data_IF_292108927187
#
_entry.id   IF_292108927187
#
_cell.length_a   1.000
_cell.length_b   1.000
_cell.length_c   1.000
_cell.angle_alpha   90.00
_cell.angle_beta   90.00
_cell.angle_gamma   90.00
#
_symmetry.space_group_name_H-M   'P 1'
#
loop_
_entity.id
_entity.type
_entity.pdbx_description
1 polymer ?
#
# COMPACT_ATOMS: atom_id res chain seq x y z
N UNK A 1 0.50 12.90 4.31
CA UNK A 1 -0.14 12.89 2.68
C UNK A 1 -0.44 13.97 2.19
N UNK A 2 0.08 14.03 1.08
CA UNK A 2 0.30 15.45 0.68
C UNK A 2 1.01 15.79 -0.49
N UNK A 3 1.95 14.77 -0.79
CA UNK A 3 3.40 14.70 -2.11
C UNK A 3 3.28 13.31 -2.95
N UNK A 4 3.09 13.36 -4.09
CA UNK A 4 2.51 12.28 -4.97
C UNK A 4 3.52 11.03 -5.00
N UNK A 5 3.02 10.20 -5.11
CA UNK A 5 3.79 8.86 -4.87
C UNK A 5 4.96 8.56 -5.66
N UNK A 6 4.86 9.08 -6.87
CA UNK A 6 5.63 9.29 -8.08
C UNK A 6 7.07 10.44 -7.54
N UNK A 7 7.12 10.91 -6.76
CA UNK A 7 7.83 12.12 -6.56
C UNK A 7 8.01 11.75 -5.25
N UNK A 8 7.89 10.57 -4.11
CA UNK A 8 7.92 10.31 -3.07
C UNK A 8 9.42 9.47 -3.05
N UNK A 9 10.38 9.71 -1.90
CA UNK A 9 10.79 8.72 -1.56
C UNK A 9 10.37 7.84 -0.96
N UNK A 10 10.19 6.41 -1.19
CA UNK A 10 9.95 5.14 -1.00
C UNK A 10 10.92 4.13 -0.80
N UNK A 11 10.46 3.20 0.49
CA UNK A 11 11.23 2.11 1.00
C UNK A 11 10.37 1.15 1.13
N UNK A 12 10.90 0.16 0.63
CA UNK A 12 10.48 -1.63 0.78
C UNK A 12 11.35 -2.72 2.09
N UNK A 13 10.89 -2.95 2.61
CA UNK A 13 9.27 -3.12 3.12
C UNK A 13 9.23 -1.88 4.35
N UNK A 14 7.88 -2.42 4.77
CA UNK A 14 7.52 -1.36 5.89
C UNK A 14 8.18 -0.86 6.78
N UNK A 15 8.59 0.35 7.35
CA UNK A 15 9.41 0.67 8.73
C UNK A 15 8.27 0.65 9.60
N UNK A 16 7.69 1.51 9.59
CA UNK A 16 7.17 1.94 11.12
C UNK A 16 5.85 1.54 10.93
N UNK A 17 4.81 0.32 10.80
CA UNK A 17 3.60 -0.24 10.83
C UNK A 17 4.34 -1.53 12.15
N UNK A 18 3.38 -1.36 12.77
CA UNK A 18 2.97 -2.35 13.86
C UNK A 18 2.49 -3.76 12.95
N UNK A 19 2.72 -5.16 13.58
CA UNK A 19 1.88 -6.03 12.92
C UNK A 19 0.68 -5.95 12.84
N UNK A 20 0.10 -5.73 13.54
CA UNK A 20 -1.28 -5.24 13.39
C UNK A 20 -2.18 -4.38 12.59
N UNK A 21 -1.44 -3.21 12.74
CA UNK A 21 -1.59 -2.29 11.10
C UNK A 21 -0.83 -3.24 10.15
N UNK A 22 -0.49 -4.03 9.99
CA UNK A 22 -0.19 -4.69 8.70
C UNK A 22 -0.41 -5.34 8.26
N UNK A 23 -1.42 -6.37 9.08
CA UNK A 23 -2.21 -7.24 8.92
C UNK A 23 -3.54 -7.14 8.53
N UNK A 24 -3.89 -5.79 8.79
CA UNK A 24 -5.42 -4.81 8.65
C UNK A 24 -5.30 -4.36 7.40
N UNK A 25 -3.90 -4.01 6.90
CA UNK A 25 -4.32 -3.24 5.50
C UNK A 25 -3.90 -4.49 4.91
N UNK A 26 -3.06 -5.22 4.86
CA UNK A 26 -3.32 -6.67 4.17
C UNK A 26 -4.39 -6.94 4.04
N UNK A 27 -5.44 -7.49 4.73
CA UNK A 27 -6.75 -7.85 4.95
C UNK A 27 -7.73 -7.08 4.07
N UNK A 28 -7.48 -5.33 4.21
CA UNK A 28 -8.45 -4.39 3.25
C UNK A 28 -7.81 -4.81 2.42
N UNK A 29 -6.86 -4.64 1.52
CA UNK A 29 -6.21 -5.36 0.13
C UNK A 29 -7.03 -6.26 -0.86
N UNK A 30 -7.02 -7.49 0.28
CA UNK A 30 -7.21 -8.60 -0.17
C UNK A 30 -8.69 -8.67 -0.11
N UNK A 31 -9.78 -7.77 0.24
CA UNK A 31 -11.34 -7.62 0.62
C UNK A 31 -11.40 -7.06 -0.65
N UNK A 32 -10.30 -5.58 -1.10
CA UNK A 32 -11.15 -4.85 -2.13
C UNK A 32 -10.72 -5.52 -3.29
N UNK A 33 -9.85 -6.39 -3.40
CA UNK A 33 -9.25 -6.83 -5.11
C UNK A 33 -10.28 -8.17 -5.08
N UNK A 34 -11.16 -9.02 -3.99
CA UNK A 34 -11.85 -9.63 -4.22
C UNK A 34 -13.34 -9.13 -4.80
N UNK A 35 -13.77 -7.63 -3.54
CA UNK A 35 -15.15 -6.90 -3.65
C UNK A 35 -14.91 -6.45 -5.26
N UNK A 36 -13.84 -5.93 -5.96
CA UNK A 36 -13.82 -5.43 -7.32
C UNK A 36 -13.69 -6.38 -8.30
N UNK A 37 -13.49 -7.74 -8.07
CA UNK A 37 -13.56 -8.72 -9.15
C UNK A 37 -11.98 -8.76 -9.67
N UNK A 38 -10.92 -8.07 -9.30
CA UNK A 38 -10.22 -7.64 -10.02
C UNK A 38 -9.24 -9.41 -10.33
N UNK A 39 -8.75 -9.43 -11.50
CA UNK A 39 -7.80 -10.89 -11.80
C UNK A 39 -6.75 -10.20 -12.75
N UNK A 40 -5.96 -10.79 -11.64
CA UNK A 40 -4.31 -10.58 -12.22
C UNK A 40 -3.67 -9.15 -11.09
N UNK A 41 -2.74 -8.07 -11.52
CA UNK A 41 -2.13 -7.26 -11.06
C UNK A 41 -3.16 -6.08 -10.26
N UNK A 42 -2.87 -5.68 -9.11
CA UNK A 42 -3.69 -4.28 -8.61
C UNK A 42 -3.01 -4.08 -7.39
N UNK A 43 -2.64 -2.67 -7.55
CA UNK A 43 -1.89 -1.48 -6.72
C UNK A 43 -2.89 -0.94 -5.49
N UNK A 44 -3.01 -1.13 -4.78
CA UNK A 44 -3.95 -0.13 -3.59
C UNK A 44 -2.85 0.46 -2.77
N UNK A 45 -4.05 1.86 -2.67
CA UNK A 45 -2.74 2.70 -1.75
C UNK A 45 -3.87 3.02 -0.44
N UNK A 46 -3.35 3.51 0.74
CA UNK A 46 -3.74 3.53 1.87
C UNK A 46 -3.34 5.21 2.36
N UNK A 47 -3.95 5.32 3.28
CA UNK A 47 -3.59 6.38 4.32
C UNK A 47 -3.81 5.82 5.65
N UNK A 48 -3.03 5.75 6.68
CA UNK A 48 -2.78 5.32 8.04
C UNK A 48 -2.32 6.60 8.95
N UNK A 49 -2.91 7.06 9.71
CA UNK A 49 -2.19 7.83 10.92
C UNK A 49 -0.68 7.25 11.07
N UNK A 50 0.34 8.09 11.21
CA UNK A 50 1.69 8.35 11.50
C UNK A 50 1.87 7.63 12.71
N UNK A 51 2.63 6.64 13.11
CA UNK A 51 3.09 5.61 14.00
C UNK A 51 3.51 6.76 15.38
N UNK A 52 3.06 6.69 16.61
CA UNK A 52 3.18 8.05 17.79
C UNK A 52 4.64 8.83 17.65
N UNK A 53 5.48 7.77 17.99
CA UNK A 53 7.11 8.20 17.96
C UNK A 53 7.13 8.77 16.24
N UNK A 54 6.56 9.07 15.60
CA UNK A 54 6.55 9.75 14.04
C UNK A 54 5.72 11.00 14.13
N UNK A 55 4.93 10.52 14.66
CA UNK A 55 3.43 12.29 15.03
C UNK A 55 4.09 12.58 15.72
N UNK A 56 4.94 12.69 17.22
CA UNK A 56 5.40 13.06 17.96
C UNK A 56 6.34 14.24 17.42
N UNK A 57 6.85 13.52 16.70
CA UNK A 57 8.36 14.30 15.82
C UNK A 57 7.57 15.42 15.34
N UNK A 58 6.74 14.96 14.28
CA UNK A 58 5.84 16.19 13.06
C UNK A 58 5.10 17.11 14.09
N UNK A 59 4.80 17.20 15.27
CA UNK A 59 3.72 18.17 16.01
C UNK A 59 2.41 18.55 15.27
N UNK A 60 1.91 17.49 14.39
CA UNK A 60 0.69 17.56 13.94
C UNK A 60 0.03 16.33 15.02
N UNK A 61 -1.14 17.23 15.50
CA UNK A 61 -2.36 16.40 16.54
C UNK A 61 -3.28 16.27 15.36
N UNK A 62 -3.71 15.14 14.53
CA UNK A 62 -4.68 14.69 13.99
C UNK A 62 -5.40 13.54 15.13
N UNK A 63 -6.86 13.12 14.59
CA UNK A 63 -7.56 12.26 15.41
C UNK A 63 -8.91 11.99 14.31
N UNK A 64 -8.08 10.30 13.87
CA UNK A 64 -8.55 9.54 12.37
C UNK A 64 -10.02 9.61 12.63
N UNK A 65 -10.69 9.73 12.00
CA UNK A 65 -12.35 8.77 12.28
C UNK A 65 -12.21 7.32 12.01
N UNK A 66 -11.34 7.29 10.77
CA UNK A 66 -11.01 5.73 10.35
C UNK A 66 -9.56 5.16 10.99
N UNK A 67 -9.39 3.99 11.43
CA UNK A 67 -8.52 3.04 11.44
C UNK A 67 -6.84 3.60 10.18
N UNK A 68 -7.89 3.62 9.15
CA UNK A 68 -7.04 4.01 7.76
C UNK A 68 -7.91 4.21 6.70
N UNK A 69 -7.49 4.62 5.93
CA UNK A 69 -8.42 5.33 4.22
C UNK A 69 -7.86 4.82 3.47
N UNK A 70 -8.10 4.10 2.33
CA UNK A 70 -8.26 4.12 1.12
C UNK A 70 -8.59 5.26 -0.01
N UNK A 71 -6.80 5.64 -0.76
CA UNK A 71 -6.84 6.46 -1.51
C UNK A 71 -7.21 6.13 -3.02
N UNK A 72 -6.77 5.14 -3.46
CA UNK A 72 -6.92 4.80 -5.34
C UNK A 72 -6.89 3.25 -4.94
N UNK A 73 -7.49 2.66 -5.93
CA UNK A 73 -6.69 1.11 -6.14
C UNK A 73 -6.73 1.68 -7.87
N UNK A 74 -5.44 0.63 -7.95
CA UNK A 74 -5.10 0.39 -9.54
C UNK A 74 -5.44 -1.14 -10.08
N UNK A 75 -6.27 -1.25 -10.59
CA UNK A 75 -6.36 -2.84 -11.19
C UNK A 75 -5.54 -3.43 -12.28
N UNK A 76 -3.97 -2.81 -12.46
CA UNK A 76 -3.33 -3.12 -13.00
C UNK A 76 -1.75 -2.89 -12.58
N UNK A 77 -0.96 -3.71 -13.28
CA UNK A 77 0.62 -3.12 -13.51
C UNK A 77 0.72 -1.51 -13.15
N UNK A 78 1.56 -1.01 -12.47
CA UNK A 78 2.39 0.07 -12.04
C UNK A 78 3.65 0.16 -11.67
N UNK A 79 3.85 1.60 -11.81
CA UNK A 79 5.32 1.48 -11.69
C UNK A 79 5.98 1.06 -10.58
N UNK A 80 5.29 0.90 -9.59
CA UNK A 80 5.66 0.41 -7.90
C UNK A 80 5.77 -1.09 -8.06
N UNK A 81 5.16 -1.47 -9.20
CA UNK A 81 4.80 -2.94 -9.12
C UNK A 81 6.24 -3.33 -9.54
N UNK A 82 6.41 -2.72 -10.45
CA UNK A 82 8.33 -2.97 -11.34
C UNK A 82 9.11 -2.79 -10.05
N UNK A 83 9.31 -1.92 -9.42
CA UNK A 83 9.85 -1.26 -8.29
C UNK A 83 10.26 -2.27 -6.60
N UNK A 84 8.83 -3.12 -6.55
CA UNK A 84 8.45 -4.05 -6.03
C UNK A 84 8.63 -5.43 -6.37
N UNK A 85 8.78 -5.65 -7.58
CA UNK A 85 9.31 -7.08 -8.41
C UNK A 85 10.74 -6.92 -7.87
N UNK A 86 11.25 -5.56 -8.77
CA UNK A 86 12.98 -5.48 -8.01
C UNK A 86 13.09 -5.85 -6.35
N UNK A 87 12.86 -5.50 -5.55
CA UNK A 87 12.81 -5.54 -4.15
C UNK A 87 12.50 -6.31 -3.60
N UNK A 88 11.85 -7.73 -3.91
CA UNK A 88 11.65 -8.85 -3.90
C UNK A 88 11.72 -10.35 -4.18
N UNK A 89 12.42 -10.16 -5.85
CA UNK A 89 12.89 -10.54 -6.44
C UNK A 89 11.88 -11.70 -7.14
N UNK A 90 10.41 -11.11 -7.04
CA UNK A 90 9.16 -11.78 -7.71
C UNK A 90 8.73 -10.92 -8.45
N UNK A 91 8.62 -12.11 -9.80
CA UNK A 91 8.52 -11.49 -10.85
C UNK A 91 7.10 -10.84 -11.76
N UNK A 92 6.14 -9.58 -10.82
CA UNK A 92 5.09 -9.53 -10.49
C UNK A 92 4.48 -9.36 -12.15
N UNK A 93 4.81 -8.76 -12.91
CA UNK A 93 4.39 -8.90 -14.27
C UNK A 93 4.65 -9.94 -15.14
N UNK A 94 5.39 -10.50 -14.81
CA UNK A 94 5.43 -11.49 -16.06
C UNK A 94 4.74 -13.10 -15.19
N UNK A 95 3.96 -12.79 -13.95
CA UNK A 95 3.34 -14.03 -13.60
C UNK A 95 1.82 -14.15 -13.78
N UNK A 96 1.02 -12.17 -14.05
CA UNK A 96 -0.14 -12.14 -14.33
C UNK A 96 -0.52 -12.87 -15.59
N UNK A 97 -0.02 -12.64 -16.46
CA UNK A 97 -0.54 -13.53 -17.81
C UNK A 97 -0.63 -15.12 -17.93
N UNK A 98 0.09 -15.73 -16.88
CA UNK A 98 -0.64 -17.08 -16.48
C UNK A 98 -1.08 -17.56 -16.23
N UNK A 99 -1.89 -16.35 -14.89
CA UNK A 99 -3.32 -16.77 -14.22
C UNK A 99 -4.63 -16.47 -15.05
N UNK A 100 -4.41 -16.42 -16.43
CA UNK A 100 -5.77 -16.34 -17.55
C UNK A 100 -6.31 -17.60 -18.05
#
# INVERSE_FOLDING_TARGET
MGVHTGDSIVVAPSQTLSDHEYQMLRTASLKIIRGLGIEGGCNVQFALQPHPRVSETLGQEWLPESPYYVIEVNPRVSRSSALASKATGYPIAELLPRLQ
#
